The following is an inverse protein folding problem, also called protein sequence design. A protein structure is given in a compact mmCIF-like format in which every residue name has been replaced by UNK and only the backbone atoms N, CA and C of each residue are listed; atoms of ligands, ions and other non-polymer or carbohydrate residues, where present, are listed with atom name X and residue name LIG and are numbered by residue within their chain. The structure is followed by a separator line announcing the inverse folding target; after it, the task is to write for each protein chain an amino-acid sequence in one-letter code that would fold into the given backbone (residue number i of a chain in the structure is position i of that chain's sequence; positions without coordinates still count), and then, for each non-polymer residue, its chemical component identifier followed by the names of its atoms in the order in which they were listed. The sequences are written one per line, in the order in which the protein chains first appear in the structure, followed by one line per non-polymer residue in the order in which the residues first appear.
data_IF_067148318290
#
_entry.id   IF_067148318290
#
_cell.length_a   1.000
_cell.length_b   1.000
_cell.length_c   1.000
_cell.angle_alpha   90.00
_cell.angle_beta   90.00
_cell.angle_gamma   90.00
#
_symmetry.space_group_name_H-M   'P 1'
#
loop_
_entity.id
_entity.type
_entity.pdbx_description
1 polymer ?
#
# COMPACT_ATOMS: atom_id res chain seq x y z
N UNK A 1 -54.57 -1.30 4.35
CA UNK A 1 -55.60 -1.80 5.22
C UNK A 1 -55.95 -3.13 4.14
N UNK A 2 -56.89 -2.44 2.90
CA UNK A 2 -57.99 -3.51 2.05
C UNK A 2 -57.10 -4.84 1.33
N UNK A 3 -55.73 -5.17 1.18
CA UNK A 3 -55.11 -5.98 1.39
C UNK A 3 -55.27 -7.20 2.19
N UNK A 4 -55.11 -6.82 3.66
CA UNK A 4 -55.24 -8.00 4.83
C UNK A 4 -56.69 -7.99 4.68
N UNK A 5 -57.95 -7.37 5.20
CA UNK A 5 -59.30 -7.41 5.02
C UNK A 5 -59.30 -8.60 3.49
N UNK A 6 -59.09 -8.16 2.24
CA UNK A 6 -59.14 -9.39 1.42
C UNK A 6 -58.61 -10.74 1.46
N UNK A 7 -57.14 -10.64 1.84
CA UNK A 7 -56.65 -12.12 2.63
C UNK A 7 -57.61 -12.93 3.67
N UNK A 8 -57.65 -12.16 4.39
CA UNK A 8 -58.16 -12.43 5.40
C UNK A 8 -59.93 -13.05 4.94
N UNK A 9 -60.72 -12.20 4.17
CA UNK A 9 -61.74 -12.62 3.36
C UNK A 9 -61.92 -13.65 2.60
N UNK A 10 -60.43 -14.04 1.97
CA UNK A 10 -60.09 -15.03 1.10
C UNK A 10 -59.82 -16.35 2.07
N UNK A 11 -59.64 -16.29 3.10
CA UNK A 11 -59.35 -17.53 3.89
C UNK A 11 -60.30 -18.17 4.78
N UNK A 12 -61.24 -16.86 4.76
CA UNK A 12 -62.79 -16.93 5.45
C UNK A 12 -63.61 -18.07 4.18
N UNK A 13 -63.44 -17.54 3.18
CA UNK A 13 -64.24 -18.48 2.01
C UNK A 13 -63.59 -19.49 1.84
N UNK A 14 -62.58 -19.57 1.84
CA UNK A 14 -62.03 -21.42 1.70
C UNK A 14 -62.24 -21.91 2.98
N UNK A 15 -62.48 -21.54 4.23
CA UNK A 15 -62.84 -22.24 5.42
C UNK A 15 -64.18 -22.82 5.02
N UNK A 16 -65.29 -22.05 4.60
CA UNK A 16 -66.50 -22.23 4.52
C UNK A 16 -66.47 -23.44 3.57
N UNK A 17 -65.92 -23.05 2.09
CA UNK A 17 -66.10 -23.50 1.46
C UNK A 17 -65.60 -25.53 1.61
N UNK A 18 -64.27 -25.63 1.95
CA UNK A 18 -63.73 -26.65 3.02
C UNK A 18 -64.63 -26.96 3.71
N UNK A 19 -65.54 -26.75 4.50
CA UNK A 19 -66.39 -27.31 5.48
C UNK A 19 -67.61 -27.77 4.88
N UNK A 20 -67.99 -27.16 3.69
CA UNK A 20 -69.48 -27.71 2.81
C UNK A 20 -68.66 -28.93 2.04
N UNK A 21 -67.47 -28.60 1.45
CA UNK A 21 -66.77 -30.13 1.12
C UNK A 21 -66.52 -31.33 2.21
N UNK A 22 -65.98 -31.20 3.18
CA UNK A 22 -66.12 -32.15 3.98
C UNK A 22 -67.23 -32.56 4.35
N UNK A 23 -68.23 -32.04 4.77
CA UNK A 23 -70.08 -32.41 4.75
C UNK A 23 -70.68 -32.95 3.69
N UNK A 24 -70.02 -33.08 2.61
CA UNK A 24 -70.63 -33.68 1.49
C UNK A 24 -69.11 -35.24 1.23
N UNK A 25 -68.36 -34.96 1.60
CA UNK A 25 -67.97 -36.42 1.95
C UNK A 25 -68.32 -37.12 2.74
N UNK A 26 -68.71 -38.44 2.38
CA UNK A 26 -68.44 -39.52 3.18
C UNK A 26 -67.56 -40.07 4.00
N UNK A 27 -67.93 -40.79 5.29
CA UNK A 27 -66.95 -40.89 6.12
C UNK A 27 -66.30 -42.26 6.11
N UNK A 28 -65.51 -42.12 5.21
CA UNK A 28 -64.68 -42.81 4.31
C UNK A 28 -62.96 -43.07 4.31
N UNK A 29 -62.46 -43.58 4.19
CA UNK A 29 -60.71 -43.79 4.29
C UNK A 29 -60.39 -42.18 3.47
N UNK A 30 -60.98 -42.24 2.47
CA UNK A 30 -60.96 -40.95 1.34
C UNK A 30 -61.21 -39.61 2.34
N UNK A 31 -62.18 -39.29 3.50
CA UNK A 31 -62.58 -38.01 4.15
C UNK A 31 -61.00 -37.66 4.74
N UNK A 32 -60.05 -38.62 5.40
CA UNK A 32 -58.95 -38.54 6.17
C UNK A 32 -57.97 -37.58 5.24
N UNK A 33 -57.72 -38.33 3.78
CA UNK A 33 -56.35 -37.55 2.93
C UNK A 33 -56.94 -36.42 2.39
N UNK A 34 -58.52 -36.48 2.18
CA UNK A 34 -59.21 -34.60 1.50
C UNK A 34 -58.77 -33.64 2.99
N UNK A 35 -59.16 -34.28 3.94
CA UNK A 35 -58.99 -33.26 5.41
C UNK A 35 -57.27 -32.99 5.76
N UNK A 36 -56.56 -33.72 5.10
CA UNK A 36 -55.13 -33.67 5.33
C UNK A 36 -54.49 -32.26 4.08
N UNK A 37 -54.97 -33.07 2.76
CA UNK A 37 -54.62 -32.09 1.99
C UNK A 37 -55.39 -30.41 1.74
N UNK A 38 -56.70 -30.53 2.66
CA UNK A 38 -57.53 -28.75 3.08
C UNK A 38 -56.63 -28.00 3.66
N UNK A 39 -56.26 -29.40 4.81
CA UNK A 39 -55.20 -28.58 5.68
C UNK A 39 -53.79 -27.81 5.33
N UNK A 40 -53.42 -28.36 4.61
CA UNK A 40 -51.90 -28.43 3.58
C UNK A 40 -52.90 -26.60 2.69
N UNK A 41 -53.42 -27.09 1.88
CA UNK A 41 -53.78 -26.03 1.18
C UNK A 41 -54.03 -25.06 2.34
N UNK A 42 -54.66 -24.59 3.33
CA UNK A 42 -55.19 -23.82 3.94
C UNK A 42 -53.70 -23.07 4.78
N UNK A 43 -52.43 -23.86 5.34
CA UNK A 43 -51.49 -23.45 5.63
C UNK A 43 -50.71 -22.83 4.19
N UNK A 44 -50.79 -22.75 3.10
CA UNK A 44 -50.07 -22.64 1.83
C UNK A 44 -50.70 -20.56 1.94
N UNK A 45 -52.23 -20.87 1.44
CA UNK A 45 -52.76 -19.35 1.96
C UNK A 45 -52.34 -18.87 2.87
N UNK A 46 -52.50 -19.23 3.92
CA UNK A 46 -52.03 -18.61 5.19
C UNK A 46 -50.75 -17.58 5.17
N UNK A 47 -49.33 -18.69 4.34
CA UNK A 47 -48.12 -18.59 4.31
C UNK A 47 -47.75 -17.19 3.16
N UNK A 48 -48.90 -17.64 1.94
CA UNK A 48 -48.68 -16.53 0.84
C UNK A 48 -47.89 -15.06 1.31
N UNK A 49 -49.18 -14.26 2.14
CA UNK A 49 -48.66 -13.27 2.15
C UNK A 49 -47.34 -12.94 3.37
N UNK A 50 -47.26 -13.76 4.08
CA UNK A 50 -46.14 -13.73 4.80
C UNK A 50 -44.43 -13.77 4.13
N UNK A 51 -44.85 -14.72 3.05
CA UNK A 51 -43.53 -14.79 2.26
C UNK A 51 -43.47 -13.55 1.10
N UNK A 52 -44.51 -12.98 0.98
CA UNK A 52 -44.17 -12.04 -0.26
C UNK A 52 -43.82 -10.58 1.26
N UNK A 53 -44.19 -10.27 2.08
CA UNK A 53 -43.05 -9.26 3.48
C UNK A 53 -41.74 -9.81 3.44
N UNK A 54 -41.70 -11.56 3.26
CA UNK A 54 -40.14 -11.71 3.18
C UNK A 54 -39.50 -11.34 1.96
N UNK A 55 -40.19 -11.79 0.81
CA UNK A 55 -39.48 -11.42 -0.27
C UNK A 55 -39.19 -10.09 -0.87
N UNK A 56 -39.91 -8.91 -0.41
CA UNK A 56 -39.94 -7.80 -0.88
C UNK A 56 -38.83 -6.97 -0.04
N UNK A 57 -38.07 -7.26 1.24
CA UNK A 57 -36.86 -7.13 2.04
C UNK A 57 -35.91 -7.29 0.56
N UNK A 58 -36.06 -8.91 0.59
CA UNK A 58 -34.72 -9.48 -0.28
C UNK A 58 -34.29 -8.89 -1.85
N UNK A 59 -35.76 -8.54 -2.31
CA UNK A 59 -35.53 -7.99 -3.57
C UNK A 59 -34.84 -6.80 -3.63
N UNK A 60 -35.17 -5.91 -2.45
CA UNK A 60 -34.19 -4.36 -2.04
C UNK A 60 -32.78 -4.79 -1.79
N UNK A 61 -32.22 -5.97 -1.17
CA UNK A 61 -31.20 -6.47 -0.48
C UNK A 61 -30.33 -7.11 -1.78
N UNK A 62 -31.10 -7.67 -3.02
CA UNK A 62 -30.48 -8.33 -3.70
C UNK A 62 -30.25 -7.12 -5.00
N UNK A 63 -31.39 -6.15 -4.99
CA UNK A 63 -30.82 -5.20 -6.33
C UNK A 63 -29.33 -4.01 -5.72
N UNK A 64 -29.69 -3.95 -3.80
CA UNK A 64 -28.38 -3.29 -3.35
C UNK A 64 -26.92 -4.00 -3.62
N UNK A 65 -27.27 -5.22 -3.39
CA UNK A 65 -26.45 -6.07 -3.64
C UNK A 65 -25.66 -6.13 -5.24
N UNK A 66 -26.48 -6.18 -6.01
CA UNK A 66 -26.44 -6.05 -7.46
C UNK A 66 -25.72 -4.57 -8.03
N UNK A 67 -26.34 -3.43 -7.46
CA UNK A 67 -25.95 -1.66 -8.16
C UNK A 67 -25.10 -1.97 -6.92
N UNK A 68 -24.45 -2.30 -6.12
CA UNK A 68 -22.79 -2.06 -5.40
C UNK A 68 -22.26 -3.18 -6.49
N UNK A 69 -22.05 -4.19 -7.28
CA UNK A 69 -21.47 -4.91 -7.62
C UNK A 69 -20.88 -4.34 -9.50
N UNK A 70 -21.47 -3.19 -9.60
CA UNK A 70 -21.74 -3.24 -11.12
C UNK A 70 -21.09 -2.09 -12.20
N UNK A 71 -20.99 -1.28 -10.82
CA UNK A 71 -20.63 0.32 -11.50
C UNK A 71 -19.35 0.81 -10.23
N UNK A 72 -18.04 0.23 -9.86
CA UNK A 72 -16.78 0.42 -9.46
C UNK A 72 -16.45 0.31 -10.88
N UNK A 73 -16.17 1.21 -11.89
CA UNK A 73 -15.83 0.75 -13.57
C UNK A 73 -13.99 0.13 -13.23
N UNK A 74 -14.17 -0.90 -13.87
CA UNK A 74 -12.98 -1.73 -13.70
C UNK A 74 -11.70 -0.76 -13.83
N UNK A 75 -11.74 -0.25 -14.79
CA UNK A 75 -10.69 0.91 -15.03
C UNK A 75 -10.24 1.77 -13.84
N UNK A 76 -11.41 1.86 -13.17
CA UNK A 76 -10.96 2.72 -11.54
C UNK A 76 -10.30 2.00 -10.91
N UNK A 77 -10.53 0.39 -10.66
CA UNK A 77 -10.34 0.13 -9.68
C UNK A 77 -8.71 -0.42 -9.98
N UNK A 78 -8.32 -0.83 -11.79
CA UNK A 78 -6.91 -1.01 -12.34
C UNK A 78 -6.54 0.46 -11.83
N UNK A 79 -6.39 1.36 -12.33
CA UNK A 79 -5.82 2.71 -11.84
C UNK A 79 -5.37 2.79 -10.43
N UNK A 80 -6.43 2.40 -9.24
CA UNK A 80 -5.88 2.44 -8.33
C UNK A 80 -5.41 1.44 -7.49
N UNK A 81 -5.40 0.67 -8.18
CA UNK A 81 -4.59 -0.83 -7.97
C UNK A 81 -2.90 -0.09 -8.34
N UNK A 82 -2.53 0.04 -9.61
CA UNK A 82 -1.44 0.66 -10.37
C UNK A 82 -0.76 1.77 -9.50
N UNK A 83 -1.72 2.54 -9.29
CA UNK A 83 -1.21 3.77 -8.17
C UNK A 83 -0.35 2.95 -7.01
N UNK A 84 -1.68 2.47 -6.22
CA UNK A 84 -1.16 1.78 -4.79
C UNK A 84 0.47 0.60 -5.08
N UNK A 85 0.29 -0.10 -5.99
CA UNK A 85 1.60 -0.91 -6.48
C UNK A 85 2.49 0.17 -6.85
N UNK A 86 2.71 1.20 -7.53
CA UNK A 86 3.64 2.06 -7.32
C UNK A 86 4.29 2.72 -6.13
N UNK A 87 3.51 3.15 -5.43
CA UNK A 87 3.68 3.27 -4.38
C UNK A 87 4.30 2.47 -3.37
N UNK A 88 4.02 1.33 -3.58
CA UNK A 88 4.79 0.01 -2.39
C UNK A 88 5.68 0.02 -2.83
N UNK A 89 6.21 0.10 -4.25
CA UNK A 89 7.51 -0.09 -4.73
C UNK A 89 8.60 1.06 -4.02
N UNK A 90 7.67 2.38 -4.42
CA UNK A 90 8.88 3.41 -4.10
C UNK A 90 9.40 3.59 -2.67
N UNK A 91 8.11 2.89 -1.82
CA UNK A 91 8.65 3.04 -0.30
C UNK A 91 9.57 1.94 -0.54
N UNK A 92 9.55 0.81 -0.56
CA UNK A 92 10.44 -0.80 -1.09
C UNK A 92 11.70 -0.15 -1.30
N UNK A 93 11.63 0.29 -2.28
CA UNK A 93 13.04 0.64 -2.81
C UNK A 93 13.97 2.09 -2.21
N UNK A 94 13.21 2.56 -1.72
CA UNK A 94 13.88 3.89 -0.53
C UNK A 94 14.21 3.02 0.65
N UNK A 95 13.71 2.38 1.25
CA UNK A 95 13.67 1.09 2.48
C UNK A 95 15.06 0.64 2.40
N UNK A 96 15.21 -0.32 1.25
CA UNK A 96 16.55 -0.58 0.54
C UNK A 96 17.68 0.14 0.64
N UNK A 97 17.53 1.28 -0.08
CA UNK A 97 18.36 2.26 -0.69
C UNK A 97 18.99 2.66 0.73
N UNK A 98 18.35 3.24 1.82
CA UNK A 98 18.58 3.63 3.55
C UNK A 98 19.15 2.11 4.08
N UNK A 99 18.98 1.25 3.89
CA UNK A 99 19.44 0.43 4.20
C UNK A 99 21.37 -0.17 3.65
N UNK A 100 21.08 -0.01 2.55
CA UNK A 100 21.93 -0.02 1.85
C UNK A 100 23.36 1.21 2.64
N UNK A 101 22.69 2.28 2.78
CA UNK A 101 23.25 3.15 2.89
C UNK A 101 23.66 3.33 4.25
N UNK A 102 23.27 3.11 4.96
CA UNK A 102 23.76 2.43 6.72
C UNK A 102 24.63 1.75 6.73
N UNK A 103 24.37 0.63 5.76
CA UNK A 103 25.59 -0.56 5.98
C UNK A 103 27.12 -0.24 5.51
N UNK A 104 27.01 0.70 4.10
CA UNK A 104 28.07 1.51 3.95
C UNK A 104 28.69 2.80 4.55
N UNK A 105 27.95 3.42 5.63
CA UNK A 105 28.63 4.31 6.19
C UNK A 105 29.41 3.54 7.47
N UNK A 106 28.94 2.31 7.78
CA UNK A 106 29.37 1.50 9.26
C UNK A 106 30.92 0.96 8.18
N UNK A 107 30.66 0.62 7.17
CA UNK A 107 31.91 -0.09 6.66
C UNK A 107 32.84 1.44 6.95
N UNK A 108 32.42 2.08 6.48
CA UNK A 108 33.34 3.28 6.47
C UNK A 108 34.07 4.25 7.44
N UNK A 109 33.13 4.64 7.90
CA UNK A 109 33.01 5.40 9.13
C UNK A 109 34.66 5.83 10.12
N UNK A 110 34.91 4.20 10.96
CA UNK A 110 36.25 4.04 11.38
C UNK A 110 37.55 4.45 11.03
N UNK A 111 37.46 4.44 9.28
CA UNK A 111 38.80 4.31 8.68
C UNK A 111 38.74 6.18 8.30
N UNK A 112 37.94 6.42 7.66
CA UNK A 112 37.27 7.75 7.13
C UNK A 112 37.88 9.11 8.87
N UNK A 113 37.31 8.59 9.77
CA UNK A 113 37.52 9.00 11.06
C UNK A 113 39.34 8.97 11.10
N UNK A 114 40.24 7.89 11.44
CA UNK A 114 41.19 7.78 11.89
C UNK A 114 42.18 8.12 10.98
N UNK A 115 41.77 8.17 9.18
CA UNK A 115 43.20 7.90 8.44
C UNK A 115 42.75 9.86 7.62
N UNK A 116 41.68 10.25 8.15
CA UNK A 116 41.25 11.59 6.92
C UNK A 116 40.36 12.68 8.25
N UNK A 117 40.10 12.19 9.49
CA UNK A 117 39.52 13.13 10.15
C UNK A 117 38.34 13.86 9.70
N UNK A 118 37.30 13.11 8.98
CA UNK A 118 36.55 13.28 8.74
C UNK A 118 35.39 12.20 8.85
N UNK A 119 33.73 12.82 9.37
CA UNK A 119 32.98 12.11 9.40
C UNK A 119 31.93 11.86 8.39
N UNK A 120 30.73 11.06 8.44
CA UNK A 120 29.64 10.68 7.11
C UNK A 120 28.76 11.29 7.74
N UNK A 121 28.42 12.26 7.23
CA UNK A 121 27.00 13.35 7.67
C UNK A 121 25.69 12.29 6.92
N UNK A 122 25.93 12.14 5.15
CA UNK A 122 24.70 11.52 4.77
C UNK A 122 25.43 10.60 3.49
N UNK A 123 24.80 9.37 3.08
CA UNK A 123 24.95 8.81 1.90
C UNK A 123 23.73 8.67 0.72
N UNK A 124 24.12 8.94 -0.21
CA UNK A 124 22.86 8.50 -1.26
C UNK A 124 23.04 8.02 -2.21
N UNK A 125 22.33 6.96 -3.02
CA UNK A 125 22.82 5.79 -3.54
C UNK A 125 22.14 6.05 -4.82
N UNK A 126 22.06 6.46 -5.83
CA UNK A 126 21.39 6.28 -7.25
C UNK A 126 21.35 5.03 -7.52
N UNK A 127 20.52 4.26 -8.52
CA UNK A 127 20.50 2.84 -9.25
C UNK A 127 19.79 2.98 -10.03
N UNK A 128 20.29 2.25 -11.40
CA UNK A 128 19.85 2.52 -12.26
C UNK A 128 18.04 1.61 -12.77
N UNK A 129 17.54 1.23 -11.77
CA UNK A 129 16.66 0.43 -11.93
C UNK A 129 15.50 0.56 -10.30
N UNK A 130 15.33 1.94 -9.54
CA UNK A 130 14.94 2.03 -8.77
C UNK A 130 13.76 1.34 -8.32
N UNK A 131 12.92 1.44 -9.27
CA UNK A 131 11.32 0.99 -9.62
C UNK A 131 11.31 -0.97 -9.57
N UNK A 132 12.50 -1.64 -9.67
CA UNK A 132 12.47 -3.18 -9.66
C UNK A 132 13.26 -3.69 -8.50
N UNK A 133 13.82 -2.86 -7.58
CA UNK A 133 14.44 -2.96 -6.69
C UNK A 133 14.17 -4.00 -5.33
N UNK A 134 14.35 -5.24 -5.54
CA UNK A 134 13.60 -6.25 -4.30
C UNK A 134 14.95 -6.35 -3.49
N UNK A 135 16.19 -6.25 -3.56
CA UNK A 135 17.18 -6.57 -2.47
C UNK A 135 18.29 -5.46 -2.87
N UNK A 136 19.53 -5.55 -1.59
CA UNK A 136 19.83 -4.01 -1.28
C UNK A 136 21.09 -4.36 -3.02
N UNK A 137 21.19 -3.32 -3.39
CA UNK A 137 21.77 -3.19 -4.83
C UNK A 137 23.26 -3.51 -4.99
N UNK A 138 23.39 -4.20 -5.99
CA UNK A 138 25.27 -5.14 -5.85
C UNK A 138 25.96 -4.17 -7.12
N UNK A 139 27.26 -3.99 -7.02
CA UNK A 139 27.68 -3.03 -7.94
C UNK A 139 27.28 -3.01 -9.13
N UNK A 140 26.82 -3.37 -9.93
CA UNK A 140 26.49 -3.54 -11.12
C UNK A 140 25.07 -2.79 -11.14
N UNK A 141 24.40 -2.35 -10.17
CA UNK A 141 22.87 -1.93 -10.10
C UNK A 141 23.45 -0.26 -9.45
N UNK A 142 24.46 0.06 -9.44
CA UNK A 142 24.87 1.53 -8.71
C UNK A 142 25.21 2.22 -9.30
N UNK A 143 24.23 3.66 -9.59
CA UNK A 143 24.55 4.48 -10.95
C UNK A 143 25.68 5.64 -10.45
N UNK A 144 25.24 5.73 -8.86
CA UNK A 144 26.44 6.55 -8.71
C UNK A 144 26.17 6.89 -6.89
N UNK A 145 27.11 7.30 -5.83
CA UNK A 145 27.40 6.66 -4.71
C UNK A 145 27.20 9.15 -4.53
N UNK A 146 26.66 9.19 -4.36
CA UNK A 146 26.99 10.79 -3.07
C UNK A 146 27.37 10.56 -2.05
N UNK A 147 27.89 11.22 -1.29
CA UNK A 147 28.77 10.95 0.18
C UNK A 147 28.63 12.48 0.31
N UNK A 148 27.91 12.93 1.44
CA UNK A 148 28.44 14.61 2.39
C UNK A 148 29.16 13.73 3.44
N UNK A 149 30.03 14.46 3.32
CA UNK A 149 31.26 14.38 4.72
C UNK A 149 30.90 15.67 5.67
N UNK A 150 31.62 15.35 6.96
CA UNK A 150 31.73 16.72 8.11
C UNK A 150 33.46 16.51 8.38
N UNK A 151 33.99 17.84 8.73
CA UNK A 151 34.95 17.67 9.58
C UNK A 151 34.99 17.34 10.98
N UNK A 152 35.54 16.22 11.54
CA UNK A 152 35.41 15.76 12.94
C UNK A 152 35.94 16.86 13.95
N UNK A 153 34.96 18.08 14.87
CA UNK A 153 35.42 18.77 15.25
C UNK A 153 36.91 18.53 16.44
N UNK A 154 38.22 18.93 15.74
CA UNK A 154 38.80 18.74 17.34
C UNK A 154 38.89 20.36 17.73
N UNK A 155 38.07 20.21 19.06
CA UNK A 155 38.34 21.10 19.93
C UNK A 155 39.52 21.99 20.39
N UNK A 156 40.00 22.44 19.56
CA UNK A 156 41.43 23.13 19.29
C UNK A 156 41.40 24.58 18.17
N UNK A 157 41.27 26.04 19.54
CA UNK A 157 41.13 27.22 19.02
C UNK A 157 42.67 27.15 18.37
N UNK A 158 42.13 27.78 16.92
CA UNK A 158 43.32 28.64 16.45
C UNK A 158 42.80 30.22 15.69
N UNK A 159 43.90 30.80 16.44
CA UNK A 159 43.84 32.14 16.07
C UNK A 159 43.91 32.77 14.42
N UNK A 160 43.25 33.15 14.21
CA UNK A 160 43.06 34.30 12.92
C UNK A 160 44.30 34.72 13.15
N UNK A 161 44.92 34.65 11.65
CA UNK A 161 45.49 35.34 11.05
C UNK A 161 45.40 36.68 10.05
N UNK A 162 45.48 38.07 10.30
CA UNK A 162 44.88 38.98 9.51
C UNK A 162 45.32 38.66 7.93
N UNK A 163 44.54 38.21 6.76
CA UNK A 163 45.31 38.25 5.53
C UNK A 163 45.12 39.43 4.84
N UNK A 164 46.81 39.66 4.79
CA UNK A 164 47.38 40.33 3.71
C UNK A 164 47.01 40.18 1.88
N UNK A 165 46.52 40.98 1.36
CA UNK A 165 45.91 40.50 -0.11
C UNK A 165 46.99 40.84 -1.11
N UNK A 166 47.97 40.24 -1.38
CA UNK A 166 49.12 40.36 -2.36
C UNK A 166 48.35 39.70 -3.93
N UNK A 167 47.72 40.58 -4.87
CA UNK A 167 47.26 40.28 -6.19
C UNK A 167 47.82 39.57 -7.62
N UNK A 168 48.97 38.85 -7.25
CA UNK A 168 49.86 38.14 -8.37
C UNK A 168 50.41 36.56 -8.28
N UNK A 169 49.64 36.00 -7.87
CA UNK A 169 49.65 34.57 -8.38
C UNK A 169 48.37 33.84 -9.31
N UNK A 170 49.02 33.33 -10.09
CA UNK A 170 47.69 32.28 -10.67
C UNK A 170 47.30 31.04 -9.76
N UNK A 171 46.17 30.39 -9.75
CA UNK A 171 45.23 30.19 -9.03
C UNK A 171 45.39 28.50 -8.98
N UNK A 172 46.26 28.24 -8.20
CA UNK A 172 46.59 26.52 -7.98
C UNK A 172 45.14 26.37 -7.18
N UNK A 173 44.78 25.13 -7.76
CA UNK A 173 43.57 24.02 -6.77
C UNK A 173 43.77 24.40 -5.33
N UNK A 174 42.86 24.39 -4.85
CA UNK A 174 42.57 24.75 -3.39
C UNK A 174 42.81 23.67 -2.78
N UNK A 175 43.59 23.36 -1.36
CA UNK A 175 43.83 22.19 -1.24
C UNK A 175 42.74 21.10 -0.34
N UNK A 176 41.45 21.75 -0.04
CA UNK A 176 40.60 20.50 -0.07
C UNK A 176 40.21 19.67 -1.38
N UNK A 177 40.47 20.32 -2.55
CA UNK A 177 40.07 19.39 -3.49
C UNK A 177 41.26 18.64 -4.12
N UNK A 178 42.59 18.33 -3.69
CA UNK A 178 43.17 17.67 -3.55
C UNK A 178 43.13 16.03 -2.16
N UNK A 179 42.33 16.77 -1.28
CA UNK A 179 41.77 15.13 -0.48
C UNK A 179 40.91 15.11 -0.38
N UNK A 180 39.72 15.44 -1.40
CA UNK A 180 38.34 14.82 -2.21
C UNK A 180 38.69 13.70 -2.96
N UNK A 181 39.78 14.06 -3.97
CA UNK A 181 40.14 13.17 -4.88
C UNK A 181 40.90 11.76 -3.98
N UNK A 182 41.45 12.19 -2.95
CA UNK A 182 41.90 10.87 -2.82
C UNK A 182 40.98 9.93 -1.58
N UNK A 183 40.19 10.89 -1.03
CA UNK A 183 38.91 10.14 -0.29
C UNK A 183 37.90 9.17 -1.02
N UNK A 184 37.42 9.64 -2.54
CA UNK A 184 36.75 9.20 -3.23
C UNK A 184 37.50 8.13 -4.15
N UNK A 185 38.87 8.46 -4.63
CA UNK A 185 39.65 7.08 -5.31
C UNK A 185 39.66 6.20 -3.47
N UNK A 186 39.66 6.04 -2.38
CA UNK A 186 39.62 5.03 -1.65
C UNK A 186 38.31 4.71 -1.19
N UNK A 187 37.27 5.41 -1.68
CA UNK A 187 35.73 5.09 -1.48
C UNK A 187 35.60 4.09 -2.28
N UNK A 188 36.06 4.15 -3.87
CA UNK A 188 35.73 3.63 -4.61
C UNK A 188 36.85 2.06 -5.08
N UNK A 189 38.00 2.02 -4.44
CA UNK A 189 38.19 0.59 -3.91
C UNK A 189 37.51 -0.02 -2.90
N UNK A 190 37.02 0.45 -2.06
CA UNK A 190 36.54 -0.08 -1.18
C UNK A 190 35.13 -0.84 -1.28
N UNK A 191 34.61 0.17 -1.56
CA UNK A 191 32.88 -0.21 -2.68
C UNK A 191 33.23 -1.16 -3.65
N UNK A 192 34.33 -1.23 -4.87
CA UNK A 192 34.32 -1.71 -5.51
C UNK A 192 33.78 -1.24 -6.75
N UNK A 193 33.55 0.45 -6.63
CA UNK A 193 32.60 1.17 -7.65
C UNK A 193 34.21 1.89 -8.61
N UNK A 194 33.56 2.69 -9.77
CA UNK A 194 34.32 3.59 -10.18
C UNK A 194 34.79 4.46 -9.78
N UNK A 195 36.06 4.99 -10.04
CA UNK A 195 36.09 6.80 -8.97
C UNK A 195 35.21 7.95 -9.93
N UNK A 196 34.39 7.04 -11.16
CA UNK A 196 33.67 8.44 -11.29
C UNK A 196 32.40 8.54 -11.33
N UNK A 197 31.92 7.37 -10.33
CA UNK A 197 31.01 7.19 -9.73
C UNK A 197 30.60 7.33 -8.59
N UNK A 198 31.58 7.95 -7.93
CA UNK A 198 31.38 8.56 -6.33
C UNK A 198 31.47 9.81 -6.83
N UNK A 199 30.84 10.89 -5.93
CA UNK A 199 30.94 11.92 -5.66
C UNK A 199 31.34 12.68 -4.22
N UNK A 200 32.31 12.98 -3.83
CA UNK A 200 32.57 13.33 -2.68
C UNK A 200 31.93 14.78 -2.45
N UNK A 201 31.50 15.25 -1.70
CA UNK A 201 30.90 17.04 -0.73
C UNK A 201 31.75 17.15 0.66
N UNK A 202 32.36 17.81 0.46
CA UNK A 202 32.50 18.11 1.99
C UNK A 202 32.11 19.55 2.47
N UNK A 203 31.28 19.81 3.85
CA UNK A 203 30.99 20.54 4.16
C UNK A 203 31.40 21.50 5.55
N UNK A 204 32.75 22.45 4.76
CA UNK A 204 33.11 23.09 6.01
C UNK A 204 34.49 23.88 5.67
N UNK A 205 34.46 23.88 3.92
CA UNK A 205 35.75 24.44 3.46
C UNK A 205 35.56 25.75 2.76
N UNK A 206 35.55 27.02 3.06
CA UNK A 206 35.83 27.92 2.29
C UNK A 206 37.65 28.72 2.73
#
# INVERSE_FOLDING_TARGET
MSYLTEWITSIILFILLATVVEMLLPSSSMQKYTKLVIGLLLIVVILTPILKLLSTDMDELFAKMTTHSSYTSKENTENLIEMKKKEIQASHAAYILNKAAVLMKEDVEEELRESYGVTVKDIQIVVKNEDQLTEIPIEENIESVVILLEQAEETAIQVVKPVQIDTSRQKEPAPSSREEGKIATFLADRWQLQPTNISVAVEGGD
#
